data_IF_448907478178
#
_entry.id   IF_448907478178
#
_cell.length_a   1.000
_cell.length_b   1.000
_cell.length_c   1.000
_cell.angle_alpha   90.00
_cell.angle_beta   90.00
_cell.angle_gamma   90.00
#
_symmetry.space_group_name_H-M   'P 1'
#
loop_
_entity.id
_entity.type
_entity.pdbx_description
1 polymer ?
#
# COMPACT_ATOMS: atom_id res chain seq x y z
N UNK A 1 0.68 13.65 -3.69
CA UNK A 1 0.66 12.50 -2.60
C UNK A 1 1.31 13.05 -1.26
N UNK A 2 2.76 13.28 -1.84
CA UNK A 2 3.70 14.44 -0.80
C UNK A 2 3.00 14.79 0.35
N UNK A 3 2.63 16.07 0.31
CA UNK A 3 1.47 16.77 1.53
C UNK A 3 0.28 16.31 2.03
N UNK A 4 -0.01 14.81 1.50
CA UNK A 4 -1.19 14.20 1.91
C UNK A 4 -0.70 12.83 2.88
N UNK A 5 0.56 12.20 2.42
CA UNK A 5 1.15 11.45 3.51
C UNK A 5 1.73 12.21 4.58
N UNK A 6 2.38 12.93 4.54
CA UNK A 6 3.56 14.09 5.61
C UNK A 6 2.24 14.12 6.61
N UNK A 7 1.37 14.68 5.97
CA UNK A 7 -0.13 14.67 6.92
C UNK A 7 -0.27 13.51 7.83
N UNK A 8 -0.65 12.86 7.16
CA UNK A 8 -1.12 11.01 7.73
C UNK A 8 -0.41 10.94 8.77
N UNK A 9 1.19 10.65 8.32
CA UNK A 9 2.80 10.02 8.89
C UNK A 9 2.58 11.01 10.30
N UNK A 10 2.27 11.92 10.57
CA UNK A 10 2.33 12.66 11.52
C UNK A 10 1.24 12.38 13.06
N UNK A 11 -0.13 11.97 12.12
CA UNK A 11 -0.95 11.27 13.22
C UNK A 11 -1.14 9.84 13.32
N UNK A 12 -0.48 8.90 12.52
CA UNK A 12 -0.37 7.05 12.20
C UNK A 12 0.89 6.53 12.51
N UNK A 13 0.95 5.88 13.82
CA UNK A 13 2.88 5.76 13.57
C UNK A 13 2.90 4.53 12.91
N UNK A 14 2.45 3.97 12.06
CA UNK A 14 2.37 3.05 11.13
C UNK A 14 1.77 3.63 9.53
N UNK A 15 2.41 4.26 8.85
CA UNK A 15 2.28 5.12 7.54
C UNK A 15 2.38 4.28 6.25
N UNK A 16 2.01 3.72 5.66
CA UNK A 16 3.04 2.90 4.65
C UNK A 16 2.31 3.60 3.43
N UNK A 17 3.23 3.42 1.61
CA UNK A 17 2.47 3.91 0.54
C UNK A 17 2.21 2.84 -0.41
N UNK A 18 1.79 2.12 -1.22
CA UNK A 18 1.39 1.08 -2.13
C UNK A 18 0.67 1.87 -3.27
N UNK A 19 1.74 0.68 -4.60
CA UNK A 19 1.38 1.32 -6.10
C UNK A 19 0.09 0.05 -6.49
N UNK A 20 -0.25 0.92 -7.18
CA UNK A 20 -1.38 0.13 -8.06
C UNK A 20 -1.60 0.29 -9.47
N UNK A 21 -1.39 -0.56 -10.35
CA UNK A 21 -1.40 -0.20 -11.74
C UNK A 21 -3.03 -0.52 -12.58
N UNK A 22 -3.28 0.77 -13.05
CA UNK A 22 -4.29 1.46 -13.55
C UNK A 22 -4.48 1.91 -14.84
N UNK A 23 -4.65 1.46 -15.97
CA UNK A 23 -4.18 2.22 -17.30
C UNK A 23 -4.95 3.12 -17.56
N UNK A 24 -5.77 2.98 -16.95
CA UNK A 24 -7.36 4.39 -17.78
C UNK A 24 -7.06 5.76 -16.89
N UNK A 25 -5.93 5.57 -15.98
CA UNK A 25 -5.70 6.54 -14.78
C UNK A 25 -4.60 7.39 -15.54
N UNK A 26 -4.55 9.04 -15.20
CA UNK A 26 -3.18 8.87 -15.95
C UNK A 26 -1.74 8.10 -15.59
N UNK A 27 -1.01 8.23 -16.22
CA UNK A 27 0.00 7.81 -16.25
C UNK A 27 0.31 5.86 -15.89
N UNK A 28 -1.00 5.51 -15.95
CA UNK A 28 -0.90 4.23 -15.24
C UNK A 28 -0.52 3.60 -13.97
N UNK A 29 0.22 4.25 -13.52
CA UNK A 29 0.95 4.11 -11.78
C UNK A 29 0.05 4.89 -10.86
N UNK A 30 -0.67 4.45 -10.06
CA UNK A 30 -1.07 5.21 -8.93
C UNK A 30 -0.33 4.18 -7.68
N UNK A 31 -0.26 5.67 -6.49
CA UNK A 31 0.32 5.17 -5.16
C UNK A 31 -0.77 6.08 -4.19
N UNK A 32 -1.16 4.77 -3.80
CA UNK A 32 -1.75 4.99 -2.22
C UNK A 32 -1.77 5.25 -1.08
N UNK A 33 -1.70 5.26 -0.08
CA UNK A 33 -1.98 5.66 1.64
C UNK A 33 -2.50 4.58 2.31
N UNK A 34 -1.73 3.56 3.02
CA UNK A 34 -2.10 2.99 4.60
C UNK A 34 -1.73 3.59 5.50
N UNK A 35 -2.65 3.65 6.55
CA UNK A 35 -2.20 4.18 7.97
C UNK A 35 -2.72 3.42 8.89
N UNK A 36 -2.39 3.00 9.81
CA UNK A 36 -2.89 2.60 11.11
C UNK A 36 -2.22 2.88 12.53
N UNK A 37 -2.63 2.77 13.52
CA UNK A 37 -2.39 2.91 15.14
C UNK A 37 -1.67 1.63 15.63
N UNK A 38 -1.72 0.87 15.05
CA UNK A 38 -1.59 -1.09 15.54
C UNK A 38 -1.16 -1.65 14.08
N UNK A 39 -1.84 -2.01 13.36
CA UNK A 39 -1.58 -2.83 12.34
C UNK A 39 -0.59 -2.52 11.41
N UNK A 40 0.69 -3.37 10.98
CA UNK A 40 0.93 -3.68 9.77
C UNK A 40 0.69 -3.68 9.24
N UNK A 41 0.25 -3.66 7.70
CA UNK A 41 -0.03 -3.84 6.33
C UNK A 41 0.48 -5.33 5.60
N UNK A 42 1.78 -5.52 6.41
CA UNK A 42 2.67 -7.06 5.67
C UNK A 42 2.63 -7.56 6.83
N UNK A 43 2.91 -7.29 7.53
CA UNK A 43 3.63 -8.28 9.52
C UNK A 43 2.24 -9.25 10.03
N UNK A 44 1.05 -8.17 9.75
CA UNK A 44 -0.27 -8.56 10.53
C UNK A 44 -1.42 -9.03 9.66
N UNK A 45 -1.22 -9.07 8.52
CA UNK A 45 -2.38 -9.44 7.43
C UNK A 45 -1.81 -11.22 7.69
N UNK A 46 -2.99 -11.40 8.00
CA UNK A 46 -3.96 -13.31 7.89
C UNK A 46 -4.16 -13.44 6.86
N UNK A 47 -3.59 -14.32 5.76
CA UNK A 47 -3.17 -14.92 4.48
C UNK A 47 -4.42 -16.04 4.55
N UNK A 48 -3.97 -16.77 5.78
CA UNK A 48 -4.93 -18.18 6.24
C UNK A 48 -6.46 -18.35 6.02
N UNK A 49 -6.64 -16.88 7.20
CA UNK A 49 -8.42 -16.64 7.31
C UNK A 49 -8.35 -15.78 5.78
N UNK A 50 -8.07 -15.05 5.37
CA UNK A 50 -8.40 -14.61 3.93
C UNK A 50 -8.63 -15.71 3.08
N UNK A 51 -7.77 -16.57 2.91
CA UNK A 51 -8.13 -17.79 1.84
C UNK A 51 -9.25 -18.19 2.25
N UNK A 52 -9.42 -18.73 3.20
CA UNK A 52 -10.63 -19.54 4.13
C UNK A 52 -11.78 -18.79 3.97
N UNK A 53 -11.92 -17.57 3.42
CA UNK A 53 -13.04 -16.76 2.76
C UNK A 53 -13.53 -17.51 1.69
N UNK A 54 -13.14 -18.07 0.58
CA UNK A 54 -13.24 -18.29 -1.04
C UNK A 54 -13.54 -17.46 -1.67
N UNK A 55 -13.19 -16.09 -1.29
CA UNK A 55 -13.45 -15.32 -2.28
C UNK A 55 -12.87 -15.01 -3.40
N UNK A 56 -13.60 -15.27 -4.23
CA UNK A 56 -12.89 -15.19 -6.18
C UNK A 56 -12.90 -13.33 -6.38
N UNK A 57 -11.34 -13.20 -6.62
CA UNK A 57 -11.12 -12.10 -6.62
C UNK A 57 -10.32 -11.56 -8.51
N UNK A 58 -10.51 -10.32 -9.41
CA UNK A 58 -9.68 -10.35 -10.48
C UNK A 58 -8.85 -9.88 -10.54
N UNK A 59 -8.01 -9.50 -9.65
CA UNK A 59 -6.69 -8.48 -9.26
C UNK A 59 -6.03 -8.85 -7.97
N UNK A 60 -6.72 -9.02 -7.00
CA UNK A 60 -6.06 -8.89 -5.23
C UNK A 60 -5.83 -9.92 -5.46
N UNK A 61 -4.41 -10.57 -4.95
CA UNK A 61 -4.22 -11.87 -4.29
C UNK A 61 -2.87 -11.77 -3.36
N UNK A 62 -2.82 -12.85 -2.35
CA UNK A 62 -1.22 -12.47 -0.87
C UNK A 62 -0.52 -12.03 -1.87
N UNK A 63 -0.09 -12.41 -2.70
CA UNK A 63 1.34 -12.14 -3.65
C UNK A 63 1.49 -10.54 -3.71
N UNK A 64 0.48 -10.25 -4.44
CA UNK A 64 0.07 -8.89 -4.94
C UNK A 64 -0.31 -7.91 -3.52
N UNK A 65 -0.69 -8.31 -3.15
CA UNK A 65 -0.83 -7.23 -1.59
C UNK A 65 0.25 -7.09 -0.75
N UNK A 66 1.08 -8.10 -1.24
CA UNK A 66 2.81 -7.71 -0.35
C UNK A 66 3.72 -7.08 -1.37
N UNK A 67 3.41 -7.14 -2.92
CA UNK A 67 3.99 -6.70 -3.84
C UNK A 67 3.64 -5.44 -3.97
N UNK A 68 2.63 -5.15 -3.86
CA UNK A 68 2.39 -3.47 -3.73
C UNK A 68 2.71 -2.83 -2.63
N UNK A 69 3.15 -3.29 -2.01
CA UNK A 69 4.49 -2.12 -1.06
C UNK A 69 5.66 -2.15 -1.51
N UNK A 70 6.30 -3.14 -2.45
CA UNK A 70 7.79 -2.51 -2.94
C UNK A 70 7.46 -1.29 -4.05
N UNK A 71 8.40 -0.41 -3.80
CA UNK A 71 8.16 0.85 -3.84
C UNK A 71 9.01 0.66 -5.32
N UNK A 72 9.06 1.99 -6.51
CA UNK A 72 10.58 1.89 -6.93
C UNK A 72 11.41 2.97 -6.15
N UNK A 73 12.64 2.66 -6.31
CA UNK A 73 13.42 3.70 -5.53
C UNK A 73 13.32 5.11 -5.76
N UNK A 74 12.82 6.04 -6.91
CA UNK A 74 12.49 7.19 -7.18
C UNK A 74 11.28 7.89 -5.95
N UNK A 75 10.53 7.03 -5.58
CA UNK A 75 9.50 6.91 -4.66
C UNK A 75 9.97 7.05 -3.51
N UNK A 76 10.61 5.94 -3.42
CA UNK A 76 11.32 5.93 -1.74
C UNK A 76 11.99 7.05 -1.15
N UNK A 77 12.80 7.58 -2.13
CA UNK A 77 13.59 9.02 -1.87
C UNK A 77 12.46 10.45 -2.01
N UNK A 78 11.15 9.94 -2.75
CA UNK A 78 10.56 10.81 -2.63
C UNK A 78 9.97 10.72 -1.30
N UNK A 79 9.97 9.77 -0.19
CA UNK A 79 8.81 9.78 0.49
C UNK A 79 9.64 10.21 1.66
N UNK A 80 11.08 9.99 1.62
CA UNK A 80 11.92 10.00 2.76
C UNK A 80 12.64 11.18 2.89
N UNK A 81 12.39 11.89 2.20
CA UNK A 81 12.96 13.58 1.86
C UNK A 81 11.58 13.93 2.63
N UNK A 82 10.29 13.71 2.80
CA UNK A 82 9.48 14.21 3.64
C UNK A 82 9.40 14.90 5.11
#
# INVERSE_FOLDING_TARGET
MKRAHKKIKNIFPISKVYQFHMPTYPSGHWLFGFASKKLDPIKDVDFDKWNALGIKTKYYNPQLHVGCFALPSYVQEMLDNE
#
